data_IF_522607436960
#
_entry.id   IF_522607436960
#
_cell.length_a   1.000
_cell.length_b   1.000
_cell.length_c   1.000
_cell.angle_alpha   90.00
_cell.angle_beta   90.00
_cell.angle_gamma   90.00
#
_symmetry.space_group_name_H-M   'P 1'
#
loop_
_entity.id
_entity.type
_entity.pdbx_description
1 polymer ?
#
# COMPACT_ATOMS: atom_id res chain seq x y z
N UNK A 1 -29.48 -2.30 17.96
CA UNK A 1 -29.01 -2.24 17.26
C UNK A 1 -27.96 -3.80 16.88
N UNK A 2 -27.96 -4.64 15.73
CA UNK A 2 -27.89 -5.89 15.64
C UNK A 2 -26.10 -5.43 15.34
N UNK A 3 -25.23 -6.01 15.99
CA UNK A 3 -23.95 -5.94 14.75
C UNK A 3 -23.71 -6.48 14.40
N UNK A 4 -23.20 -6.93 13.00
CA UNK A 4 -22.91 -8.16 12.23
C UNK A 4 -21.10 -8.72 11.82
N UNK A 5 -20.67 -9.45 12.55
CA UNK A 5 -19.40 -9.69 12.34
C UNK A 5 -18.81 -10.55 11.51
N UNK A 6 -17.81 -10.92 11.29
CA UNK A 6 -17.46 -11.86 9.82
C UNK A 6 -17.73 -13.17 10.73
N UNK A 7 -17.40 -13.12 11.83
CA UNK A 7 -17.78 -14.84 11.99
C UNK A 7 -18.97 -15.19 11.89
N UNK A 8 -20.56 -14.29 11.85
CA UNK A 8 -21.55 -14.59 11.67
C UNK A 8 -21.47 -14.91 10.07
N UNK A 9 -21.08 -13.78 9.36
CA UNK A 9 -20.69 -14.14 7.67
C UNK A 9 -20.18 -15.77 7.38
N UNK A 10 -19.49 -16.04 8.05
CA UNK A 10 -18.54 -16.75 8.13
C UNK A 10 -19.54 -18.62 8.13
N UNK A 11 -20.20 -18.48 9.19
CA UNK A 11 -20.96 -19.46 9.43
C UNK A 11 -22.26 -19.24 8.77
N UNK A 12 -22.97 -18.56 8.09
CA UNK A 12 -23.66 -18.31 7.16
C UNK A 12 -23.43 -18.76 5.63
N UNK A 13 -22.07 -18.83 5.09
CA UNK A 13 -21.30 -19.05 4.02
C UNK A 13 -21.37 -20.79 4.30
N UNK A 14 -20.80 -20.92 5.58
CA UNK A 14 -20.94 -22.72 5.74
C UNK A 14 -22.12 -23.09 5.47
N UNK A 15 -23.39 -22.65 5.87
CA UNK A 15 -24.78 -23.44 6.19
C UNK A 15 -25.36 -22.85 4.09
N UNK A 16 -24.57 -22.36 3.38
CA UNK A 16 -25.18 -21.96 2.46
C UNK A 16 -26.32 -20.96 1.93
N UNK A 17 -26.51 -20.27 3.39
CA UNK A 17 -27.75 -18.82 3.28
C UNK A 17 -27.16 -17.91 3.09
N UNK A 18 -25.68 -17.79 2.40
CA UNK A 18 -24.72 -16.80 1.53
C UNK A 18 -24.02 -17.78 0.51
N UNK A 19 -24.14 -16.96 -0.67
CA UNK A 19 -23.30 -17.45 -1.97
C UNK A 19 -22.33 -16.35 -2.29
N UNK A 20 -21.34 -17.06 -2.85
CA UNK A 20 -20.24 -15.52 -3.56
C UNK A 20 -20.95 -15.48 -4.74
N UNK A 21 -20.45 -13.69 -4.74
CA UNK A 21 -21.28 -13.02 -5.47
C UNK A 21 -22.77 -12.92 -5.68
N UNK A 22 -22.97 -13.02 -4.42
CA UNK A 22 -24.73 -12.74 -4.24
C UNK A 22 -25.04 -11.37 -3.40
N UNK A 23 -25.87 -10.76 -3.20
CA UNK A 23 -26.08 -9.23 -2.60
C UNK A 23 -26.63 -10.11 -1.02
N UNK A 24 -26.11 -9.38 0.26
CA UNK A 24 -26.44 -9.45 1.73
C UNK A 24 -26.87 -8.43 1.93
N UNK A 25 -28.42 -8.54 2.43
CA UNK A 25 -29.10 -7.41 2.62
C UNK A 25 -28.56 -7.23 4.36
N UNK A 26 -27.94 -5.72 4.51
CA UNK A 26 -28.39 -5.22 6.07
C UNK A 26 -28.79 -3.89 6.17
N UNK A 27 -29.90 -4.41 7.49
CA UNK A 27 -30.82 -3.26 8.10
C UNK A 27 -29.90 -2.13 7.88
N UNK A 28 -30.53 -0.92 8.16
CA UNK A 28 -30.00 0.26 8.31
C UNK A 28 -29.72 0.91 9.71
N UNK A 29 -30.44 -0.33 10.77
CA UNK A 29 -30.42 -0.05 12.05
C UNK A 29 -28.87 -1.05 12.36
N UNK A 30 -28.59 -1.79 11.72
CA UNK A 30 -27.24 -2.44 11.81
C UNK A 30 -25.80 -2.36 11.70
N UNK A 31 -24.99 -2.51 12.84
CA UNK A 31 -23.77 -1.91 13.10
C UNK A 31 -22.69 -3.52 11.80
N UNK A 32 -22.23 -3.03 10.73
CA UNK A 32 -20.87 -4.16 9.89
C UNK A 32 -19.36 -3.68 10.53
N UNK A 33 -19.08 -4.56 11.35
CA UNK A 33 -17.87 -4.50 11.30
C UNK A 33 -16.67 -4.41 10.80
N UNK A 34 -15.60 -3.57 10.74
CA UNK A 34 -14.76 -3.44 9.93
C UNK A 34 -14.06 -5.13 8.96
N UNK A 35 -13.99 -5.93 9.94
CA UNK A 35 -13.55 -7.42 9.30
C UNK A 35 -14.69 -7.80 8.58
N UNK A 36 -16.15 -7.94 8.66
CA UNK A 36 -17.16 -7.95 8.31
C UNK A 36 -16.92 -7.33 6.73
N UNK A 37 -17.01 -6.31 6.84
CA UNK A 37 -16.81 -5.85 5.35
C UNK A 37 -15.41 -6.07 4.49
N UNK A 38 -14.50 -6.28 5.07
CA UNK A 38 -13.47 -6.85 4.50
C UNK A 38 -14.14 -8.02 4.11
N UNK A 39 -14.57 -9.15 4.95
CA UNK A 39 -14.95 -10.58 4.21
C UNK A 39 -15.69 -10.39 2.79
N UNK A 40 -17.04 -9.56 2.90
CA UNK A 40 -17.89 -9.53 2.39
C UNK A 40 -17.28 -9.06 0.98
N UNK A 41 -16.37 -8.01 0.97
CA UNK A 41 -15.57 -7.49 -0.14
C UNK A 41 -14.34 -8.75 -0.88
N UNK A 42 -14.32 -9.24 -0.33
CA UNK A 42 -13.00 -10.88 -0.66
C UNK A 42 -14.08 -11.66 -1.52
N UNK A 43 -14.78 -12.13 -0.90
CA UNK A 43 -16.20 -12.80 -1.58
C UNK A 43 -16.91 -12.23 -2.62
N UNK A 44 -16.60 -11.12 -3.04
CA UNK A 44 -17.52 -10.01 -3.91
C UNK A 44 -19.02 -10.66 -3.75
N UNK A 45 -19.25 -9.98 -2.07
CA UNK A 45 -21.05 -10.60 -2.03
C UNK A 45 -21.07 -8.84 -1.51
N UNK A 46 -22.23 -8.16 -2.45
CA UNK A 46 -22.47 -6.94 -2.58
C UNK A 46 -23.80 -6.70 -1.31
N UNK A 47 -22.99 -5.38 -0.74
CA UNK A 47 -24.36 -5.21 0.73
C UNK A 47 -25.33 -3.88 0.15
N UNK A 48 -26.54 -4.52 0.16
CA UNK A 48 -27.47 -3.65 -0.18
C UNK A 48 -28.43 -3.54 1.02
N UNK A 49 -28.48 -1.71 1.37
CA UNK A 49 -28.71 -1.38 2.62
C UNK A 49 -30.55 -1.48 2.64
N UNK A 50 -31.09 -2.24 2.84
CA UNK A 50 -32.54 -2.54 2.58
C UNK A 50 -33.33 -1.73 4.03
N UNK A 51 -34.26 -0.71 3.33
CA UNK A 51 -35.12 -0.18 4.01
C UNK A 51 -36.32 -1.34 4.50
N UNK A 52 -36.82 -1.68 4.99
CA UNK A 52 -37.89 -2.57 5.79
C UNK A 52 -39.12 -2.35 4.70
N UNK A 53 -39.49 -3.06 3.89
CA UNK A 53 -40.34 -3.34 2.49
C UNK A 53 -40.41 -4.17 1.84
N UNK A 54 -40.20 -5.33 1.88
CA UNK A 54 -40.28 -6.49 0.77
C UNK A 54 -41.31 -6.17 -1.08
N UNK A 55 -40.63 -6.84 -1.93
CA UNK A 55 -40.91 -7.02 -3.49
C UNK A 55 -40.06 -7.95 -3.52
N UNK A 56 -40.79 -8.96 -4.07
CA UNK A 56 -39.48 -10.17 -4.88
C UNK A 56 -39.38 -9.77 -6.93
N UNK A 57 -38.56 -10.31 -6.48
CA UNK A 57 -37.92 -10.83 -8.40
C UNK A 57 -38.23 -9.66 -9.27
N UNK A 58 -36.99 -9.09 -9.94
CA UNK A 58 -36.90 -8.89 -11.39
C UNK A 58 -35.15 -9.39 -11.79
N UNK A 59 -34.97 -10.51 -12.30
CA UNK A 59 -33.69 -10.80 -13.23
C UNK A 59 -33.63 -9.95 -14.00
N UNK A 60 -32.70 -8.80 -13.65
CA UNK A 60 -32.62 -7.87 -14.74
C UNK A 60 -30.82 -8.39 -15.11
N UNK A 61 -31.14 -9.32 -16.14
CA UNK A 61 -29.19 -10.02 -16.93
C UNK A 61 -28.69 -8.46 -17.00
N UNK A 62 -28.36 -7.70 -16.13
CA UNK A 62 -27.07 -6.79 -16.55
C UNK A 62 -25.93 -7.74 -17.04
N UNK A 63 -25.65 -7.18 -18.84
CA UNK A 63 -24.34 -7.54 -18.90
C UNK A 63 -23.48 -7.17 -18.40
N UNK A 64 -22.43 -8.62 -17.88
CA UNK A 64 -21.26 -8.02 -17.45
C UNK A 64 -20.11 -7.90 -18.17
N UNK A 65 -19.97 -6.46 -18.08
CA UNK A 65 -19.13 -6.19 -18.82
C UNK A 65 -17.94 -6.65 -18.64
N UNK A 66 -17.43 -7.47 -18.97
CA UNK A 66 -15.88 -7.67 -18.49
C UNK A 66 -15.38 -6.79 -18.71
N UNK A 67 -15.14 -5.98 -17.34
CA UNK A 67 -13.94 -5.09 -17.46
C UNK A 67 -12.92 -5.49 -17.47
N UNK A 68 -12.07 -5.76 -19.06
CA UNK A 68 -10.58 -5.91 -19.16
C UNK A 68 -9.92 -5.38 -18.55
N UNK A 69 -8.73 -5.81 -17.61
CA UNK A 69 -8.03 -5.02 -16.38
C UNK A 69 -7.63 -3.89 -17.41
N UNK A 70 -8.06 -2.68 -16.53
CA UNK A 70 -7.44 -1.94 -17.34
C UNK A 70 -5.67 -1.19 -16.93
N UNK A 71 -5.13 -1.74 -18.05
CA UNK A 71 -3.69 -1.26 -18.03
C UNK A 71 -3.54 0.19 -17.48
N UNK A 72 -4.43 0.83 -17.68
CA UNK A 72 -4.07 2.80 -17.60
C UNK A 72 -3.97 3.03 -16.28
N UNK A 73 -3.57 2.90 -15.40
CA UNK A 73 -2.88 3.42 -13.85
C UNK A 73 -1.53 2.71 -13.35
N UNK A 74 -1.26 1.54 -14.12
CA UNK A 74 0.04 1.07 -13.39
C UNK A 74 1.11 2.33 -13.03
N UNK A 75 1.42 3.56 -13.70
CA UNK A 75 2.36 4.66 -13.30
C UNK A 75 1.85 5.30 -12.49
N UNK A 76 0.11 5.20 -11.58
CA UNK A 76 -0.36 5.73 -10.91
C UNK A 76 -0.14 4.52 -9.06
N UNK A 77 0.02 3.59 -9.60
CA UNK A 77 0.24 2.47 -8.53
C UNK A 77 2.16 2.17 -8.34
N UNK A 78 2.70 2.65 -9.22
CA UNK A 78 4.13 3.16 -9.40
C UNK A 78 4.70 4.01 -8.34
N UNK A 79 3.73 5.74 -8.57
CA UNK A 79 3.66 6.68 -7.95
C UNK A 79 3.05 6.42 -6.77
N UNK A 80 2.29 5.81 -6.37
CA UNK A 80 2.01 5.59 -5.03
C UNK A 80 3.33 4.80 -3.85
N UNK A 81 3.47 3.49 -4.96
CA UNK A 81 4.67 2.76 -3.94
C UNK A 81 5.59 3.50 -4.32
N UNK A 82 6.32 4.35 -4.82
CA UNK A 82 7.37 5.54 -4.42
C UNK A 82 7.03 6.21 -3.46
N UNK A 83 5.54 6.94 -3.48
CA UNK A 83 5.70 7.45 -1.99
C UNK A 83 5.64 7.15 -0.88
N UNK A 84 4.76 5.46 -1.07
CA UNK A 84 5.40 4.85 0.20
C UNK A 84 6.74 4.89 0.79
N UNK A 85 7.49 4.44 -0.07
CA UNK A 85 9.27 4.43 -0.09
C UNK A 85 9.26 5.85 0.74
N UNK A 86 9.14 6.80 -0.11
CA UNK A 86 9.30 7.99 0.70
C UNK A 86 8.54 8.03 2.13
N UNK A 87 7.68 8.11 1.95
CA UNK A 87 7.21 8.23 3.81
C UNK A 87 8.09 6.99 4.80
N UNK A 88 8.39 5.99 4.24
CA UNK A 88 9.08 5.24 5.28
C UNK A 88 10.33 5.50 5.74
N UNK A 89 11.20 6.64 4.44
CA UNK A 89 12.55 7.54 4.82
C UNK A 89 12.45 8.46 5.80
N UNK A 90 10.89 8.78 6.74
CA UNK A 90 10.54 9.85 7.39
C UNK A 90 10.72 9.05 8.86
N UNK A 91 11.09 7.92 9.18
CA UNK A 91 10.78 6.64 10.31
C UNK A 91 10.27 7.65 11.69
N UNK A 92 9.13 8.13 11.35
CA UNK A 92 8.28 8.00 12.04
C UNK A 92 7.64 7.68 13.31
N UNK A 93 8.27 5.98 13.45
CA UNK A 93 8.44 5.08 14.54
C UNK A 93 9.91 5.58 15.43
N UNK A 94 10.58 5.91 15.20
CA UNK A 94 12.39 6.46 15.47
C UNK A 94 12.35 7.64 16.53
N UNK A 95 12.85 7.86 17.65
CA UNK A 95 12.82 9.02 18.19
C UNK A 95 13.95 10.01 17.80
N UNK A 96 14.19 11.24 17.83
CA UNK A 96 14.61 12.28 17.10
C UNK A 96 16.01 11.88 17.19
N UNK A 97 16.19 11.93 18.65
CA UNK A 97 17.31 11.89 19.47
C UNK A 97 18.47 10.42 19.04
N UNK A 98 17.63 9.17 17.85
CA UNK A 98 18.45 8.02 17.57
C UNK A 98 19.33 8.56 16.79
N UNK A 99 19.14 9.34 15.19
CA UNK A 99 19.89 9.92 14.48
C UNK A 99 20.94 11.12 14.61
N UNK A 100 21.87 11.14 14.61
CA UNK A 100 22.87 12.83 14.24
C UNK A 100 21.39 13.10 13.18
N UNK A 101 22.14 14.87 13.32
CA UNK A 101 21.39 15.68 12.33
C UNK A 101 21.96 15.38 10.75
N UNK A 102 23.07 15.26 10.42
CA UNK A 102 23.21 14.78 9.30
C UNK A 102 22.99 13.78 8.82
N UNK A 103 22.36 12.62 9.56
CA UNK A 103 21.77 11.06 9.11
C UNK A 103 20.34 11.75 9.25
N UNK A 104 19.49 12.36 10.00
CA UNK A 104 18.04 13.02 9.43
C UNK A 104 18.04 13.72 7.98
N UNK A 105 19.13 14.68 8.11
CA UNK A 105 19.02 15.59 6.46
C UNK A 105 19.44 14.65 5.53
N UNK A 106 20.14 13.83 5.85
CA UNK A 106 20.82 12.87 4.25
C UNK A 106 19.12 12.04 3.92
N UNK A 107 18.38 11.38 4.83
CA UNK A 107 17.13 10.92 4.61
C UNK A 107 16.15 11.66 4.26
N UNK A 108 16.12 13.39 4.74
CA UNK A 108 15.36 14.28 3.94
C UNK A 108 15.95 14.58 2.15
N UNK A 109 16.89 14.30 1.79
CA UNK A 109 17.08 14.72 0.51
C UNK A 109 16.95 13.44 -0.09
N UNK A 110 17.27 12.29 0.22
CA UNK A 110 16.57 10.77 -0.25
C UNK A 110 14.98 11.07 -0.23
N UNK A 111 14.26 11.05 0.75
CA UNK A 111 12.96 11.87 0.24
C UNK A 111 12.66 12.71 -0.82
N UNK A 112 13.48 14.10 -0.78
CA UNK A 112 12.75 14.35 -1.94
C UNK A 112 13.65 14.14 -3.13
N UNK A 113 14.64 13.43 -3.86
CA UNK A 113 15.25 12.86 -4.51
C UNK A 113 13.92 11.50 -5.01
N UNK A 114 13.47 11.05 -3.96
CA UNK A 114 12.26 10.03 -4.61
C UNK A 114 11.07 11.26 -5.11
N UNK A 115 10.67 11.65 -4.49
CA UNK A 115 9.50 12.87 -5.05
C UNK A 115 10.13 13.50 -6.50
N UNK A 116 11.16 13.77 -6.78
CA UNK A 116 11.98 13.77 -8.00
C UNK A 116 11.97 13.06 -9.19
N UNK A 117 12.26 11.63 -8.88
CA UNK A 117 12.19 10.57 -9.13
C UNK A 117 10.08 10.14 -10.01
N UNK A 118 9.34 10.43 -8.81
CA UNK A 118 7.94 10.01 -9.54
C UNK A 118 7.19 11.01 -10.36
N UNK A 119 8.12 12.13 -10.53
CA UNK A 119 7.94 12.89 -11.78
C UNK A 119 8.71 12.44 -13.37
N UNK A 120 7.87 11.72 -13.71
CA UNK A 120 8.43 10.49 -14.62
C UNK A 120 8.39 11.82 -16.12
N UNK A 121 8.30 12.84 -16.38
CA UNK A 121 8.46 13.99 -16.83
C UNK A 121 9.79 14.59 -16.53
N UNK A 122 10.51 14.93 -16.04
CA UNK A 122 11.93 15.18 -15.79
C UNK A 122 13.10 14.03 -15.65
N UNK A 123 14.28 14.29 -16.48
CA UNK A 123 15.06 13.82 -16.16
C UNK A 123 16.08 13.61 -14.86
N UNK A 124 16.38 12.36 -14.45
CA UNK A 124 16.38 12.48 -12.77
C UNK A 124 17.63 12.44 -12.87
N UNK A 125 18.31 13.21 -12.31
CA UNK A 125 19.99 12.29 -11.60
C UNK A 125 20.41 12.49 -10.43
N UNK A 126 21.64 11.80 -9.63
CA UNK A 126 22.03 11.36 -8.53
C UNK A 126 23.07 12.18 -8.04
N UNK A 127 23.74 13.25 -9.27
CA UNK A 127 24.66 13.96 -8.91
C UNK A 127 24.18 15.11 -7.82
N UNK A 128 23.02 15.28 -6.98
CA UNK A 128 22.58 16.32 -5.98
C UNK A 128 22.14 15.24 -4.73
N UNK A 129 22.07 14.05 -4.73
CA UNK A 129 22.02 13.21 -3.58
C UNK A 129 23.85 13.34 -2.93
N UNK A 130 23.28 13.56 -1.56
CA UNK A 130 24.53 13.51 -0.66
C UNK A 130 25.49 12.31 -0.82
N UNK A 131 26.52 12.54 -0.66
CA UNK A 131 27.19 10.91 -0.09
C UNK A 131 27.02 10.88 1.08
N UNK A 132 26.87 9.44 1.18
CA UNK A 132 26.75 8.90 2.70
C UNK A 132 27.31 9.28 3.44
N UNK A 133 27.09 9.45 4.72
CA UNK A 133 27.88 9.72 5.66
C UNK A 133 28.48 8.61 6.48
N UNK A 134 29.28 8.18 6.73
CA UNK A 134 29.48 6.67 7.77
C UNK A 134 28.72 6.71 9.13
N UNK A 135 28.85 7.82 9.56
CA UNK A 135 28.39 8.40 11.25
C UNK A 135 26.61 8.56 10.89
N UNK A 136 25.50 7.85 10.23
CA UNK A 136 24.32 8.19 10.09
C UNK A 136 23.56 7.65 11.44
N UNK A 137 24.22 6.60 12.30
CA UNK A 137 23.20 5.73 13.18
C UNK A 137 24.52 6.09 14.30
N UNK A 138 23.71 7.04 15.48
CA UNK A 138 24.90 6.86 16.61
C UNK A 138 24.67 5.43 17.81
N UNK A 139 23.39 4.98 17.31
CA UNK A 139 22.85 3.69 18.70
C UNK A 139 21.42 2.97 18.12
N UNK A 140 21.47 1.99 16.69
CA UNK A 140 20.53 1.53 16.01
C UNK A 140 20.73 -0.04 15.96
N UNK A 141 22.09 -1.10 15.96
CA UNK A 141 21.90 -1.89 15.80
C UNK A 141 21.27 -3.23 16.18
N UNK A 142 20.40 -2.60 17.60
CA UNK A 142 19.46 -3.82 18.41
C UNK A 142 18.07 -3.66 18.67
N UNK A 143 17.68 -2.21 17.91
CA UNK A 143 16.23 -1.97 17.85
C UNK A 143 15.51 -2.46 17.13
N UNK A 144 14.10 -3.50 18.04
CA UNK A 144 13.50 -4.43 17.21
C UNK A 144 12.44 -3.06 15.84
N UNK A 145 12.72 -1.88 16.24
CA UNK A 145 11.56 -0.75 15.53
C UNK A 145 12.73 -0.01 14.27
N UNK A 146 13.89 -0.39 14.36
CA UNK A 146 14.64 0.05 13.26
C UNK A 146 14.93 -1.56 12.36
N UNK A 147 15.30 -2.18 13.40
CA UNK A 147 15.31 -3.97 12.02
C UNK A 147 13.72 -3.90 11.25
N UNK A 148 12.73 -3.46 11.82
CA UNK A 148 11.49 -3.43 11.16
C UNK A 148 11.28 -2.52 10.24
N UNK A 149 11.69 -1.12 10.77
CA UNK A 149 11.95 0.19 9.63
C UNK A 149 12.71 -0.30 8.22
N UNK A 150 13.78 -1.32 8.05
CA UNK A 150 14.64 -0.98 7.37
C UNK A 150 14.10 -2.55 6.78
N UNK A 151 13.45 -3.52 7.33
CA UNK A 151 12.97 -4.69 6.33
C UNK A 151 12.14 -4.09 5.12
N UNK A 152 11.26 -3.12 5.85
CA UNK A 152 10.06 -2.45 4.75
C UNK A 152 10.06 -1.89 4.31
N UNK A 153 11.55 -0.65 4.30
CA UNK A 153 12.24 0.02 3.21
C UNK A 153 13.03 -1.25 2.20
N UNK A 154 13.58 -1.90 2.34
CA UNK A 154 13.96 -3.03 1.58
C UNK A 154 13.03 -4.02 1.10
N UNK A 155 11.69 -4.28 1.37
CA UNK A 155 10.49 -4.67 0.62
C UNK A 155 10.24 -4.23 -0.55
N UNK A 156 10.14 -2.73 0.14
CA UNK A 156 9.62 -1.47 -0.70
C UNK A 156 9.78 -1.19 -1.98
N UNK A 157 11.49 -1.14 -1.90
CA UNK A 157 12.66 -0.90 -3.08
C UNK A 157 12.38 -1.78 -4.09
N UNK A 158 12.31 -3.35 -3.34
CA UNK A 158 12.27 -4.63 -4.12
C UNK A 158 11.36 -4.36 -5.07
N UNK A 159 9.92 -4.22 -4.56
CA UNK A 159 8.69 -4.03 -5.08
C UNK A 159 8.65 -3.04 -6.07
N UNK A 160 9.40 -1.74 -5.86
CA UNK A 160 9.34 -0.78 -6.90
C UNK A 160 10.02 -0.99 -8.10
N UNK A 161 11.69 -1.96 -7.76
CA UNK A 161 12.83 -2.44 -9.02
C UNK A 161 11.92 -3.37 -10.01
N UNK A 162 10.71 -4.31 -9.28
CA UNK A 162 10.08 -5.36 -9.90
C UNK A 162 8.73 -4.81 -11.00
N UNK A 163 8.70 -3.31 -10.34
CA UNK A 163 7.38 -2.90 -11.03
C UNK A 163 8.27 -1.69 -12.48
N UNK A 164 9.02 -1.05 -11.99
CA UNK A 164 10.17 -0.28 -13.18
C UNK A 164 10.45 -1.44 -13.95
N UNK A 165 11.33 -2.65 -14.38
CA UNK A 165 11.27 -3.19 -15.08
C UNK A 165 10.02 -3.78 -15.63
N UNK A 166 9.01 -3.46 -15.06
CA UNK A 166 7.69 -4.08 -16.39
C UNK A 166 7.26 -2.32 -16.96
N UNK A 167 7.68 -1.09 -16.04
CA UNK A 167 6.98 -0.03 -16.94
C UNK A 167 7.66 0.90 -17.38
N UNK A 168 8.79 0.84 -16.87
CA UNK A 168 9.73 2.32 -16.92
C UNK A 168 11.51 1.66 -16.93
N UNK A 169 11.52 0.46 -17.68
CA UNK A 169 13.02 -0.08 -17.31
C UNK A 169 14.34 0.74 -17.45
N UNK A 170 14.53 1.96 -18.70
CA UNK A 170 14.72 3.10 -18.67
C UNK A 170 15.53 3.42 -17.91
N UNK A 171 14.41 3.82 -16.47
CA UNK A 171 14.55 4.27 -15.09
C UNK A 171 15.33 3.33 -13.79
N UNK A 172 14.91 1.71 -14.10
CA UNK A 172 15.51 1.16 -13.20
C UNK A 172 16.87 1.28 -12.90
N UNK A 173 18.00 1.14 -13.88
CA UNK A 173 19.28 1.80 -13.12
C UNK A 173 19.81 2.76 -12.42
N UNK A 174 19.03 4.55 -12.78
CA UNK A 174 19.61 5.12 -12.09
C UNK A 174 19.04 4.80 -10.73
N UNK A 175 17.65 3.85 -10.45
CA UNK A 175 17.08 3.56 -9.18
C UNK A 175 18.00 2.18 -8.33
N UNK A 176 18.22 1.90 -9.30
CA UNK A 176 19.19 0.48 -8.47
C UNK A 176 20.34 1.23 -7.69
N UNK A 177 20.59 1.96 -8.33
CA UNK A 177 22.39 2.87 -8.62
C UNK A 177 21.80 3.78 -6.97
N UNK A 178 20.31 4.09 -6.81
CA UNK A 178 20.16 4.87 -5.84
C UNK A 178 20.00 4.26 -4.71
N UNK A 179 19.10 2.74 -4.96
CA UNK A 179 18.99 2.01 -3.68
C UNK A 179 20.20 1.28 -3.00
N UNK A 180 21.53 0.84 -3.21
CA UNK A 180 22.34 0.56 -3.27
C UNK A 180 23.10 1.19 -2.12
N UNK A 181 23.29 2.73 -2.61
CA UNK A 181 23.65 3.92 -1.50
C UNK A 181 22.96 4.17 -0.78
N UNK A 182 21.60 3.87 -0.43
CA UNK A 182 21.14 3.92 0.69
C UNK A 182 21.09 2.33 1.46
N UNK A 183 21.48 1.58 0.84
CA UNK A 183 21.11 -0.05 1.56
C UNK A 183 22.84 0.34 2.30
N UNK A 184 23.68 0.76 1.53
CA UNK A 184 24.97 0.88 2.74
C UNK A 184 25.51 1.70 3.78
N UNK A 185 24.18 1.99 3.85
CA UNK A 185 24.01 2.80 5.13
C UNK A 185 23.23 2.73 6.51
N UNK A 186 22.20 2.14 5.93
CA UNK A 186 21.26 1.53 6.61
C UNK A 186 20.96 0.08 7.18
#
# INVERSE_FOLDING_TARGET
MSVITEEMLRKMLLKKELLPGTSFAVSKNSLLTPAASGYLREHQIQVTVTDSSFLPARKTQQPVQSKKPNASNNHGKLRLELKKLQNLLSFYLIEETSMCAEGWLYFEYQQLWLKKFSQFDEPVSLKNVPAPSKNVCSSFPHSRTWQYSINEIHYQIEKICQMLEELAPERLSIFNLWAEKLQSII
#
